data_IF_493937835071
#
_entry.id   IF_493937835071
#
_cell.length_a   1.000
_cell.length_b   1.000
_cell.length_c   1.000
_cell.angle_alpha   90.00
_cell.angle_beta   90.00
_cell.angle_gamma   90.00
#
_symmetry.space_group_name_H-M   'P 1'
#
loop_
_entity.id
_entity.type
_entity.pdbx_description
1 polymer ?
#
# COMPACT_ATOMS: atom_id res chain seq x y z
N UNK A 1 20.19 -20.06 -19.61
CA UNK A 1 18.65 -19.93 -19.74
C UNK A 1 18.72 -19.34 -17.69
N UNK A 2 18.20 -18.24 -17.37
CA UNK A 2 17.90 -17.96 -16.07
C UNK A 2 16.82 -19.07 -15.80
N UNK A 3 16.53 -20.03 -14.57
CA UNK A 3 15.42 -20.52 -14.61
C UNK A 3 14.06 -19.50 -13.80
N UNK A 4 13.18 -19.29 -14.10
CA UNK A 4 11.97 -18.27 -13.23
C UNK A 4 12.15 -18.83 -11.86
N UNK A 5 11.61 -17.97 -10.89
CA UNK A 5 10.64 -18.34 -9.69
C UNK A 5 10.04 -19.30 -9.20
N UNK A 6 10.30 -20.06 -8.36
CA UNK A 6 8.94 -20.77 -7.80
C UNK A 6 7.91 -20.75 -7.46
N UNK A 7 7.02 -21.62 -7.85
CA UNK A 7 5.87 -21.52 -7.43
C UNK A 7 4.37 -22.08 -8.46
N UNK A 8 3.25 -21.72 -7.93
CA UNK A 8 1.95 -22.20 -8.22
C UNK A 8 1.43 -21.33 -8.90
N UNK A 9 0.80 -21.86 -10.43
CA UNK A 9 0.22 -20.82 -11.25
C UNK A 9 -1.78 -20.71 -10.99
N UNK A 10 -1.78 -21.55 -9.78
CA UNK A 10 -3.25 -22.15 -9.37
C UNK A 10 -4.08 -22.72 -10.83
N UNK A 11 -5.51 -22.34 -10.49
CA UNK A 11 -6.18 -22.69 -11.80
C UNK A 11 -6.43 -21.99 -12.97
N UNK A 12 -6.94 -22.59 -14.28
CA UNK A 12 -6.92 -22.01 -15.17
C UNK A 12 -7.60 -21.13 -15.42
N UNK A 13 -6.56 -19.72 -15.46
CA UNK A 13 -7.26 -18.09 -16.28
C UNK A 13 -7.48 -17.42 -14.77
N UNK A 14 -7.81 -17.83 -14.07
CA UNK A 14 -8.08 -16.68 -12.36
C UNK A 14 -6.89 -16.85 -11.51
N UNK A 15 -6.30 -18.29 -11.65
CA UNK A 15 -4.79 -18.34 -10.92
C UNK A 15 -5.54 -18.93 -9.45
N UNK A 16 -4.80 -18.16 -8.63
CA UNK A 16 -5.05 -18.09 -7.14
C UNK A 16 -5.82 -16.94 -6.77
N UNK A 17 -5.90 -15.87 -7.46
CA UNK A 17 -7.02 -14.86 -6.75
C UNK A 17 -8.07 -14.60 -5.72
N UNK A 18 -8.86 -16.08 -5.80
CA UNK A 18 -9.82 -16.29 -4.98
C UNK A 18 -9.21 -16.35 -3.35
N UNK A 19 -8.20 -17.08 -3.22
CA UNK A 19 -7.35 -17.33 -1.83
C UNK A 19 -6.45 -16.07 -1.43
N UNK A 20 -6.19 -15.40 -2.51
CA UNK A 20 -5.27 -14.41 -2.32
C UNK A 20 -6.30 -13.02 -2.31
N UNK A 21 -7.62 -12.98 -2.40
CA UNK A 21 -8.44 -12.08 -1.82
C UNK A 21 -9.44 -12.09 -0.67
N UNK A 22 -9.64 -13.49 -0.80
CA UNK A 22 -9.99 -14.05 0.88
C UNK A 22 -9.50 -13.53 2.13
N UNK A 23 -7.89 -13.90 2.05
CA UNK A 23 -6.77 -13.40 3.22
C UNK A 23 -5.90 -13.36 2.09
N UNK A 24 -5.56 -12.08 2.16
CA UNK A 24 -3.97 -11.83 1.62
C UNK A 24 -2.87 -11.92 2.18
N UNK A 25 -3.27 -11.20 3.31
CA UNK A 25 -1.72 -11.67 4.62
C UNK A 25 -1.70 -12.89 4.74
N UNK A 26 -2.49 -14.29 4.65
CA UNK A 26 -2.31 -15.49 5.34
C UNK A 26 -1.77 -16.28 4.00
N UNK A 27 -2.49 -15.58 2.52
CA UNK A 27 -1.71 -16.37 1.31
C UNK A 27 -0.45 -16.03 1.26
N UNK A 28 0.02 -14.70 1.29
CA UNK A 28 1.20 -14.13 1.00
C UNK A 28 2.02 -15.05 2.07
N UNK A 29 2.42 -15.14 3.45
CA UNK A 29 2.80 -15.89 4.26
C UNK A 29 3.17 -17.13 4.31
N UNK A 30 1.97 -17.79 3.62
CA UNK A 30 1.88 -19.34 3.61
C UNK A 30 2.68 -19.25 2.15
N UNK A 31 2.60 -19.16 1.06
CA UNK A 31 3.14 -19.26 -0.10
C UNK A 31 5.11 -18.55 -0.19
N UNK A 32 5.07 -17.76 0.98
CA UNK A 32 6.87 -17.16 1.28
C UNK A 32 7.19 -18.26 1.82
N UNK A 33 6.42 -19.20 2.66
CA UNK A 33 7.13 -19.94 3.40
C UNK A 33 7.09 -21.21 2.50
N UNK A 34 6.80 -21.18 1.77
CA UNK A 34 6.70 -22.89 0.42
C UNK A 34 7.66 -22.63 -0.34
N UNK A 35 7.33 -21.32 -1.02
CA UNK A 35 8.46 -21.54 -1.89
C UNK A 35 9.73 -20.47 -2.10
N UNK A 36 9.73 -19.44 -0.63
CA UNK A 36 10.78 -19.01 -0.76
C UNK A 36 10.13 -17.42 -0.92
N UNK A 37 11.61 -16.48 -0.39
CA UNK A 37 11.45 -15.13 -0.36
C UNK A 37 11.09 -14.60 -1.67
N UNK A 38 11.65 -15.30 -2.60
CA UNK A 38 10.70 -15.16 -4.39
C UNK A 38 10.26 -15.74 -4.52
N UNK A 39 9.01 -15.64 -5.39
CA UNK A 39 7.90 -16.96 -6.14
C UNK A 39 7.37 -15.76 -6.88
N UNK A 40 6.18 -17.12 -7.90
CA UNK A 40 5.33 -16.54 -8.64
C UNK A 40 4.19 -17.03 -8.26
N UNK A 41 2.92 -16.52 -8.70
CA UNK A 41 1.89 -16.80 -8.87
C UNK A 41 0.99 -16.47 -10.28
N UNK A 42 -0.36 -16.93 -10.26
CA UNK A 42 -1.38 -15.77 -11.57
C UNK A 42 -2.62 -14.86 -9.89
N UNK A 43 -2.49 -13.94 -10.39
CA UNK A 43 -3.87 -13.02 -9.96
C UNK A 43 -4.38 -12.80 -11.23
N UNK A 44 -6.03 -12.99 -11.24
CA UNK A 44 -6.38 -12.13 -12.07
C UNK A 44 -6.08 -12.14 -13.79
N UNK A 45 -5.25 -12.98 -13.99
CA UNK A 45 -4.64 -13.51 -15.52
C UNK A 45 -3.88 -13.03 -15.70
N UNK A 46 -2.87 -12.47 -14.75
CA UNK A 46 -1.42 -11.72 -15.00
C UNK A 46 -0.55 -12.85 -13.86
N UNK A 47 0.68 -13.24 -14.06
CA UNK A 47 1.44 -13.49 -13.46
C UNK A 47 2.69 -12.24 -12.58
N UNK A 48 2.38 -12.88 -11.43
CA UNK A 48 2.70 -12.01 -10.03
C UNK A 48 4.14 -12.39 -9.52
N UNK A 49 4.76 -11.47 -9.03
CA UNK A 49 6.22 -12.12 -8.78
C UNK A 49 5.96 -11.76 -7.02
N UNK A 50 5.96 -12.53 -5.97
CA UNK A 50 6.27 -12.05 -4.66
C UNK A 50 7.86 -11.83 -3.91
N UNK A 51 7.84 -10.77 -3.62
CA UNK A 51 9.17 -10.33 -2.68
C UNK A 51 9.28 -10.05 -1.19
N UNK A 52 10.00 -11.00 -0.65
CA UNK A 52 9.80 -11.33 0.29
C UNK A 52 11.16 -10.77 1.31
N UNK A 53 11.18 -10.21 2.62
CA UNK A 53 12.94 -9.72 3.04
C UNK A 53 13.16 -8.96 2.65
N UNK A 54 14.28 -8.53 3.35
CA UNK A 54 14.93 -7.13 3.13
C UNK A 54 15.82 -7.32 2.18
N UNK A 55 16.23 -8.51 1.53
CA UNK A 55 17.33 -8.08 0.74
C UNK A 55 16.13 -8.57 -0.96
N UNK A 56 15.25 -9.32 -0.99
CA UNK A 56 14.51 -9.01 -2.17
C UNK A 56 13.53 -7.77 -1.90
N UNK A 57 13.28 -7.19 -1.06
CA UNK A 57 12.88 -5.73 -1.31
C UNK A 57 13.63 -4.71 -1.98
N UNK A 58 14.65 -5.10 -1.41
CA UNK A 58 16.21 -3.83 -1.80
C UNK A 58 16.71 -4.33 -3.75
N UNK A 59 16.21 -5.27 -3.75
CA UNK A 59 16.09 -5.29 -5.13
C UNK A 59 14.92 -5.15 -6.14
N UNK A 60 13.96 -5.33 -5.40
CA UNK A 60 12.50 -5.06 -6.00
C UNK A 60 12.25 -3.39 -6.14
N UNK A 61 13.12 -2.40 -5.16
CA UNK A 61 13.19 -1.16 -5.41
C UNK A 61 13.90 -0.48 -6.18
N UNK A 62 15.18 -0.86 -6.91
CA UNK A 62 15.84 -1.01 -7.78
C UNK A 62 15.24 -0.66 -8.96
N UNK A 63 15.39 0.82 -9.04
CA UNK A 63 14.62 1.67 -10.40
C UNK A 63 15.40 1.24 -11.94
N UNK A 64 16.43 0.43 -11.81
CA UNK A 64 17.08 -0.26 -12.84
C UNK A 64 16.03 -1.47 -13.39
N UNK A 65 15.85 -2.01 -12.31
CA UNK A 65 15.46 -3.78 -12.44
C UNK A 65 13.70 -3.27 -12.53
N UNK A 66 13.18 -2.22 -12.04
CA UNK A 66 11.82 -2.53 -12.18
C UNK A 66 11.03 -0.69 -12.85
N UNK A 67 10.00 -1.22 -13.13
CA UNK A 67 9.11 0.52 -13.09
C UNK A 67 7.96 0.13 -12.63
N UNK A 68 6.99 0.96 -12.22
CA UNK A 68 6.26 1.09 -11.28
C UNK A 68 5.60 1.56 -12.53
N UNK A 69 5.51 1.89 -13.67
CA UNK A 69 4.36 2.61 -14.96
C UNK A 69 3.58 1.00 -15.21
N UNK A 70 2.18 1.09 -15.09
CA UNK A 70 1.35 -0.34 -15.40
C UNK A 70 1.69 -1.51 -14.52
N UNK A 71 2.30 -1.42 -13.42
CA UNK A 71 2.90 -2.52 -12.45
C UNK A 71 1.85 -2.15 -11.54
N UNK A 72 0.96 -1.21 -11.51
CA UNK A 72 -0.32 -1.92 -10.36
C UNK A 72 -1.74 -2.31 -11.53
N UNK A 73 -2.83 -3.13 -10.87
CA UNK A 73 -4.21 -2.89 -11.45
C UNK A 73 -4.70 -1.58 -11.74
N UNK A 74 -5.31 -2.18 -13.18
CA UNK A 74 -5.86 -0.84 -14.16
C UNK A 74 -7.21 -0.38 -12.85
N UNK A 75 -7.70 -0.78 -12.30
CA UNK A 75 -8.45 -0.39 -11.44
C UNK A 75 -8.22 0.66 -9.82
N UNK A 76 -6.80 0.37 -9.78
CA UNK A 76 -6.34 1.14 -8.72
C UNK A 76 -5.69 2.39 -9.38
N UNK A 77 -5.08 2.48 -10.56
CA UNK A 77 -4.91 3.93 -11.42
C UNK A 77 -6.03 4.31 -11.28
N UNK A 78 -6.99 3.58 -12.04
CA UNK A 78 -8.57 4.59 -11.67
C UNK A 78 -8.82 5.19 -11.20
N UNK A 79 -8.99 4.67 -9.84
CA UNK A 79 -9.29 5.32 -8.40
C UNK A 79 -8.47 6.35 -7.68
N UNK A 80 -6.90 6.19 -8.12
CA UNK A 80 -5.75 7.05 -7.82
C UNK A 80 -5.58 8.25 -8.61
N UNK A 81 -6.08 8.17 -10.04
CA UNK A 81 -5.53 8.90 -10.87
C UNK A 81 -4.01 8.15 -11.53
N UNK A 82 -4.24 7.77 -12.87
CA UNK A 82 -2.93 7.22 -13.48
C UNK A 82 -1.67 8.05 -13.43
N UNK A 83 -1.56 9.37 -13.36
CA UNK A 83 -0.48 10.35 -12.91
C UNK A 83 0.02 10.13 -11.56
N UNK A 84 -0.64 9.22 -10.30
CA UNK A 84 -0.31 9.58 -8.77
C UNK A 84 0.67 9.00 -8.60
N UNK A 85 1.43 9.80 -7.96
CA UNK A 85 2.61 9.29 -7.15
C UNK A 85 3.51 7.73 -7.00
N UNK A 86 2.24 6.65 -6.83
CA UNK A 86 2.27 5.28 -6.65
C UNK A 86 3.15 4.70 -8.07
N UNK A 87 2.87 5.51 -8.94
CA UNK A 87 2.54 4.69 -10.82
C UNK A 87 3.54 5.30 -11.22
N UNK A 88 4.18 6.54 -10.74
CA UNK A 88 5.43 7.07 -11.66
C UNK A 88 6.87 6.42 -11.64
N UNK A 89 7.63 6.74 -12.41
CA UNK A 89 9.04 6.77 -12.79
C UNK A 89 9.84 7.79 -12.87
N UNK A 90 10.92 7.51 -12.78
CA UNK A 90 12.57 8.87 -12.97
C UNK A 90 12.15 9.91 -12.24
N UNK A 91 12.01 10.80 -13.24
CA UNK A 91 12.28 11.98 -12.85
C UNK A 91 10.55 13.17 -12.31
N UNK A 92 9.81 12.72 -13.17
CA UNK A 92 8.52 12.59 -13.13
C UNK A 92 8.02 12.34 -11.74
N UNK A 93 8.36 11.00 -10.95
CA UNK A 93 8.17 10.99 -9.69
C UNK A 93 8.88 11.40 -8.58
N UNK A 94 10.01 11.70 -9.24
CA UNK A 94 10.68 12.58 -7.74
C UNK A 94 9.90 14.00 -7.79
N UNK A 95 9.94 14.56 -8.87
CA UNK A 95 9.76 15.90 -8.90
C UNK A 95 8.04 15.89 -7.90
N UNK A 96 7.22 15.06 -8.32
CA UNK A 96 5.63 15.13 -7.57
C UNK A 96 5.57 14.52 -5.92
N UNK A 97 6.58 13.42 -5.89
CA UNK A 97 7.52 12.90 -4.26
C UNK A 97 7.76 14.02 -3.52
N UNK A 98 8.65 14.87 -4.39
CA UNK A 98 8.93 16.03 -3.48
C UNK A 98 7.97 17.18 -2.95
N UNK A 99 7.29 17.53 -3.74
CA UNK A 99 5.85 18.16 -3.77
C UNK A 99 5.01 17.70 -2.53
N UNK A 100 4.87 16.84 -2.64
CA UNK A 100 4.22 15.74 -1.44
C UNK A 100 4.54 15.59 -0.25
N UNK A 101 5.79 15.19 -0.44
CA UNK A 101 6.73 14.96 1.20
C UNK A 101 7.15 16.64 1.51
N UNK A 102 6.78 17.53 0.70
CA UNK A 102 6.53 19.26 1.47
C UNK A 102 5.46 19.07 2.70
N UNK A 103 4.24 18.37 2.37
CA UNK A 103 3.22 18.26 3.30
C UNK A 103 3.59 17.71 4.71
N UNK A 104 4.99 16.98 5.14
CA UNK A 104 5.24 15.93 5.85
C UNK A 104 6.69 16.43 5.98
N UNK A 105 6.73 17.49 6.12
CA UNK A 105 8.03 17.94 7.25
C UNK A 105 7.71 17.85 8.38
N UNK A 106 8.93 18.51 9.41
CA UNK A 106 8.84 18.30 11.25
C UNK A 106 7.99 19.49 10.97
N UNK A 107 8.13 20.28 10.34
CA UNK A 107 7.33 22.06 10.92
C UNK A 107 5.69 21.76 10.26
N UNK A 108 5.65 21.36 9.08
CA UNK A 108 4.38 21.07 8.68
C UNK A 108 3.85 20.05 9.77
N UNK A 109 4.08 19.27 9.79
CA UNK A 109 4.01 18.48 11.19
C UNK A 109 3.52 18.80 12.65
N UNK A 110 4.49 19.67 13.04
CA UNK A 110 4.25 20.59 13.89
C UNK A 110 2.66 21.07 13.94
N UNK A 111 2.83 22.07 13.02
CA UNK A 111 1.71 22.70 12.30
C UNK A 111 0.19 22.03 12.56
N UNK A 112 0.46 20.87 12.23
CA UNK A 112 -0.93 19.92 12.08
C UNK A 112 -1.31 19.75 13.66
N UNK A 113 -0.26 19.30 14.65
CA UNK A 113 -0.72 18.75 16.09
C UNK A 113 -1.68 19.28 16.70
N UNK A 114 -1.68 20.62 16.83
CA UNK A 114 -3.15 21.10 17.51
C UNK A 114 -4.46 20.60 16.87
N UNK A 115 -4.59 20.81 15.66
CA UNK A 115 -6.09 20.28 15.35
C UNK A 115 -5.95 18.63 15.18
N UNK A 116 -5.01 17.51 15.19
CA UNK A 116 -5.12 16.56 15.42
C UNK A 116 -5.14 15.97 17.13
N UNK A 117 -4.83 16.92 17.84
CA UNK A 117 -5.08 16.80 19.24
C UNK A 117 -6.44 16.63 19.80
N UNK A 118 -7.20 18.36 19.14
CA UNK A 118 -8.57 18.73 19.46
C UNK A 118 -9.44 17.43 18.54
N UNK A 119 -9.13 17.04 17.43
CA UNK A 119 -9.82 15.84 17.02
C UNK A 119 -10.11 14.59 17.69
N UNK A 120 -8.83 14.27 18.69
CA UNK A 120 -8.15 13.05 19.38
C UNK A 120 -9.23 13.23 20.57
N UNK A 121 -9.13 14.48 21.04
CA UNK A 121 -9.55 14.83 22.56
C UNK A 121 -11.57 14.68 22.44
N UNK A 122 -11.95 15.33 21.18
CA UNK A 122 -12.87 15.26 21.13
C UNK A 122 -14.05 13.97 21.01
N UNK A 123 -13.24 13.27 20.19
CA UNK A 123 -13.55 12.01 20.01
C UNK A 123 -13.49 11.10 21.39
N UNK A 124 -12.09 10.98 22.45
CA UNK A 124 -12.25 10.35 23.57
C UNK A 124 -13.08 11.12 24.64
N UNK A 125 -13.65 12.49 24.73
CA UNK A 125 -14.21 12.47 25.68
C UNK A 125 -15.89 12.00 25.24
N UNK A 126 -16.34 11.20 24.27
CA UNK A 126 -17.08 10.43 24.11
C UNK A 126 -16.97 8.97 24.40
N UNK A 127 -15.84 8.55 24.74
CA UNK A 127 -15.79 6.82 24.73
C UNK A 127 -15.13 6.73 26.64
N UNK A 128 -16.21 7.51 27.58
CA UNK A 128 -16.69 7.71 28.66
C UNK A 128 -16.96 5.98 29.30
N UNK A 129 -17.72 5.38 28.48
CA UNK A 129 -18.00 4.01 28.53
C UNK A 129 -17.77 2.80 27.70
N UNK A 130 -17.81 1.57 28.30
CA UNK A 130 -17.82 0.34 27.79
C UNK A 130 -18.14 0.23 26.57
N UNK A 131 -17.90 0.64 25.03
CA UNK A 131 -18.63 0.82 24.11
C UNK A 131 -16.98 -0.28 23.05
N UNK A 132 -17.82 -0.44 21.72
CA UNK A 132 -16.73 -0.88 20.39
C UNK A 132 -16.68 0.56 19.76
N UNK A 133 -15.48 1.16 19.51
CA UNK A 133 -15.18 2.11 19.40
C UNK A 133 -14.61 2.70 17.10
N UNK A 134 -14.59 1.41 16.91
CA UNK A 134 -13.84 0.69 15.66
C UNK A 134 -14.50 1.81 14.62
N UNK A 135 -16.04 2.16 14.58
CA UNK A 135 -16.70 3.26 13.40
C UNK A 135 -15.97 4.41 14.23
N UNK A 136 -15.78 4.54 14.83
CA UNK A 136 -15.10 6.33 15.90
C UNK A 136 -13.89 6.28 15.29
N UNK A 137 -12.87 5.11 15.55
CA UNK A 137 -12.10 5.31 14.12
C UNK A 137 -11.76 5.70 13.52
N UNK A 138 -12.79 5.41 12.48
CA UNK A 138 -12.26 5.36 10.94
C UNK A 138 -12.60 7.13 11.18
N UNK A 139 -13.68 7.23 11.41
CA UNK A 139 -14.27 9.00 11.37
C UNK A 139 -13.23 9.93 11.87
N UNK A 140 -12.59 9.50 12.85
CA UNK A 140 -11.43 9.96 13.35
C UNK A 140 -10.33 10.32 12.41
N UNK A 141 -9.92 9.29 11.72
CA UNK A 141 -9.01 9.42 10.27
C UNK A 141 -9.80 10.23 9.45
N UNK A 142 -10.81 10.15 9.35
CA UNK A 142 -11.09 11.15 8.32
C UNK A 142 -11.22 12.41 8.65
N UNK A 143 -11.32 12.76 10.12
CA UNK A 143 -11.72 14.14 10.58
C UNK A 143 -10.12 14.86 10.31
N UNK A 144 -9.07 13.85 10.93
CA UNK A 144 -7.72 14.37 10.81
C UNK A 144 -7.39 14.62 9.48
N UNK A 145 -7.74 13.54 8.40
CA UNK A 145 -6.93 13.98 7.10
C UNK A 145 -7.82 15.05 6.95
N UNK A 146 -9.02 15.63 6.90
CA UNK A 146 -9.28 16.70 6.37
C UNK A 146 -9.06 18.01 6.90
N UNK A 147 -8.52 17.89 8.28
CA UNK A 147 -7.73 18.98 8.98
C UNK A 147 -6.08 19.11 8.02
N UNK A 148 -5.83 18.33 7.65
CA UNK A 148 -4.70 18.38 6.78
C UNK A 148 -4.52 18.46 5.50
N UNK A 149 -5.45 18.62 4.85
CA UNK A 149 -5.29 18.50 3.76
C UNK A 149 -6.82 19.71 3.12
N UNK A 150 -7.63 20.13 3.89
CA UNK A 150 -8.14 21.06 3.73
C UNK A 150 -8.49 22.76 4.04
N UNK A 151 -6.79 22.48 4.37
CA UNK A 151 -6.42 24.19 4.71
C UNK A 151 -5.95 24.76 4.11
#
# INVERSE_FOLDING_TARGET
MTQPPPGSMGAPFVGEALKFLKDPFAFTLTRTRQHGNIWKTRILGDTVVFFAGPKAFSFFMDPEHFTRQNGSPKVMQELLHPDAVPFLDGDRHKTRKRLLLAAFTNDAIGSYLPGVFQAVERFAATWTTERPIAADLSQLGFDIADYLFAA
#
